data_IF_170499263918
#
_entry.id   IF_170499263918
#
_cell.length_a   1.000
_cell.length_b   1.000
_cell.length_c   1.000
_cell.angle_alpha   90.00
_cell.angle_beta   90.00
_cell.angle_gamma   90.00
#
_symmetry.space_group_name_H-M   'P 1'
#
loop_
_entity.id
_entity.type
_entity.pdbx_description
1 polymer ?
#
# COMPACT_ATOMS: atom_id res chain seq x y z
N UNK A 1 10.22 -4.35 2.19
CA UNK A 1 10.86 -5.69 2.27
C UNK A 1 10.27 -6.92 1.56
N UNK A 2 9.21 -7.48 1.35
CA UNK A 2 8.15 -7.59 0.27
C UNK A 2 8.20 -7.79 -1.02
N UNK A 3 8.79 -8.13 -2.13
CA UNK A 3 8.31 -7.68 -3.29
C UNK A 3 6.45 -8.19 -3.55
N UNK A 4 6.66 -9.43 -3.70
CA UNK A 4 5.60 -10.25 -3.59
C UNK A 4 5.39 -11.08 -2.67
N UNK A 5 3.84 -11.15 -2.01
CA UNK A 5 3.09 -12.32 -0.88
C UNK A 5 2.29 -13.05 -1.75
N UNK A 6 2.18 -14.21 -1.88
CA UNK A 6 1.41 -15.29 -2.54
C UNK A 6 1.17 -16.61 -1.99
N UNK A 7 0.09 -16.93 -2.03
CA UNK A 7 -0.31 -18.44 -1.44
C UNK A 7 -0.38 -18.48 -0.56
N UNK A 8 -1.18 -17.70 0.45
CA UNK A 8 -1.27 -18.04 2.05
C UNK A 8 -0.28 -17.35 2.53
N UNK A 9 0.78 -16.64 2.42
CA UNK A 9 1.58 -15.86 2.81
C UNK A 9 1.36 -14.93 3.95
N UNK A 10 1.46 -15.46 5.61
CA UNK A 10 1.97 -14.18 6.96
C UNK A 10 2.86 -13.36 6.84
N UNK A 11 2.58 -12.33 7.18
CA UNK A 11 3.17 -11.02 7.08
C UNK A 11 3.02 -10.41 8.53
N UNK A 12 3.99 -10.58 9.57
CA UNK A 12 3.46 -10.20 10.96
C UNK A 12 4.03 -9.66 11.81
N UNK A 13 4.49 -8.56 12.47
CA UNK A 13 5.21 -8.01 13.21
C UNK A 13 6.40 -7.28 12.56
N UNK A 14 6.17 -6.94 11.57
CA UNK A 14 6.83 -5.99 10.61
C UNK A 14 7.30 -4.60 10.85
N UNK A 15 8.52 -4.07 10.84
CA UNK A 15 8.22 -2.62 10.83
C UNK A 15 9.11 -2.64 9.42
N UNK A 16 9.20 -0.75 9.07
CA UNK A 16 10.37 -0.83 8.46
C UNK A 16 10.37 0.77 8.43
N UNK A 17 11.47 1.74 8.54
CA UNK A 17 11.65 3.06 8.76
C UNK A 17 12.65 3.16 7.37
N UNK A 18 12.48 4.50 6.59
CA UNK A 18 13.19 4.60 5.56
C UNK A 18 12.76 5.72 4.29
N UNK A 19 13.09 5.23 3.76
CA UNK A 19 13.24 6.24 2.57
C UNK A 19 12.68 4.91 1.11
N UNK A 20 12.00 4.92 0.51
CA UNK A 20 11.91 4.78 -0.53
C UNK A 20 11.73 5.44 -2.20
N UNK A 21 12.91 5.59 -2.82
CA UNK A 21 12.69 6.50 -4.36
C UNK A 21 12.74 5.71 -5.02
N UNK A 22 11.27 5.23 -5.69
CA UNK A 22 11.38 4.65 -7.09
C UNK A 22 10.34 5.59 -8.19
N UNK A 23 11.01 6.12 -8.82
CA UNK A 23 9.74 7.22 -9.92
C UNK A 23 9.60 6.52 -10.78
N UNK A 24 10.23 5.43 -11.13
CA UNK A 24 9.61 4.54 -12.57
C UNK A 24 8.84 3.21 -12.20
N UNK A 25 8.47 2.48 -10.63
CA UNK A 25 7.87 1.55 -10.37
C UNK A 25 6.47 1.78 -10.09
N UNK A 26 5.64 0.79 -10.36
CA UNK A 26 4.46 0.59 -10.55
C UNK A 26 3.74 0.25 -9.05
N UNK A 27 3.92 -0.27 -8.92
CA UNK A 27 3.53 -1.08 -7.29
C UNK A 27 4.29 -1.12 -6.34
N UNK A 28 4.67 -0.06 -5.19
CA UNK A 28 4.99 0.22 -4.28
C UNK A 28 4.92 0.15 -3.17
N UNK A 29 5.20 -0.73 -2.12
CA UNK A 29 4.62 -0.58 -0.42
C UNK A 29 5.33 -0.65 0.58
N UNK A 30 5.61 -0.11 1.62
CA UNK A 30 6.57 -0.26 2.48
C UNK A 30 7.02 -1.32 3.20
N UNK A 31 6.16 -2.41 3.16
CA UNK A 31 6.19 -3.63 3.68
C UNK A 31 6.27 -4.67 2.71
N UNK A 32 5.15 -4.46 1.78
CA UNK A 32 5.16 -5.37 0.35
C UNK A 32 4.45 -4.22 -0.93
N UNK A 33 5.25 -5.12 -1.58
CA UNK A 33 4.78 -4.78 -3.36
C UNK A 33 3.09 -4.85 -3.62
N UNK A 34 3.22 -6.08 -3.44
CA UNK A 34 1.88 -6.91 -4.00
C UNK A 34 1.83 -8.15 -2.83
N UNK A 35 0.23 -8.51 -2.42
CA UNK A 35 -0.24 -9.33 -2.10
C UNK A 35 -1.54 -10.02 -2.84
N UNK A 36 -1.06 -11.37 -2.57
CA UNK A 36 -2.38 -12.61 -3.02
C UNK A 36 -2.54 -13.48 -2.24
N UNK A 37 -3.78 -13.99 -2.99
CA UNK A 37 -4.35 -15.46 -2.80
C UNK A 37 -4.47 -15.78 -1.29
N UNK A 38 -4.98 -15.21 -0.58
CA UNK A 38 -5.75 -15.53 0.92
C UNK A 38 -3.97 -15.00 1.98
N UNK A 39 -3.17 -14.13 1.56
CA UNK A 39 -2.24 -13.47 1.86
C UNK A 39 -2.65 -12.44 3.28
N UNK A 40 -2.00 -12.65 4.41
CA UNK A 40 -2.15 -11.81 5.58
C UNK A 40 -1.21 -10.53 5.56
N UNK A 41 -1.20 -9.20 6.16
CA UNK A 41 -0.58 -8.50 6.90
C UNK A 41 -1.21 -7.96 8.27
N UNK A 42 -0.55 -8.34 9.16
CA UNK A 42 -0.91 -8.14 10.55
C UNK A 42 0.04 -7.53 11.61
N UNK A 43 -0.05 -6.83 12.40
CA UNK A 43 0.71 -5.81 13.16
C UNK A 43 2.28 -4.98 13.20
N UNK A 44 1.85 -4.49 11.56
CA UNK A 44 2.69 -4.20 10.84
C UNK A 44 2.66 -2.25 11.20
N UNK A 45 4.01 -2.19 10.84
CA UNK A 45 4.27 -1.09 11.00
C UNK A 45 5.42 -0.07 10.11
N UNK A 46 4.97 1.25 9.56
CA UNK A 46 5.59 1.63 8.29
C UNK A 46 5.58 2.72 9.24
N UNK A 47 6.71 3.73 9.05
CA UNK A 47 7.49 5.19 8.73
C UNK A 47 8.48 5.60 7.31
N UNK A 48 7.62 6.16 6.19
CA UNK A 48 8.50 5.62 5.50
C UNK A 48 7.86 7.05 4.34
N UNK A 49 9.04 7.87 4.25
CA UNK A 49 9.27 8.58 2.87
C UNK A 49 9.32 8.10 1.43
N UNK A 50 8.14 7.99 0.85
CA UNK A 50 7.97 7.30 -0.29
C UNK A 50 7.75 7.78 -1.66
N UNK A 51 8.50 7.48 -2.53
CA UNK A 51 8.00 7.97 -4.11
C UNK A 51 7.64 7.11 -5.44
N UNK A 52 6.43 6.73 -5.54
CA UNK A 52 6.70 6.04 -7.06
C UNK A 52 6.16 6.60 -8.18
N UNK A 53 5.93 5.66 -9.16
CA UNK A 53 5.10 6.09 -10.32
C UNK A 53 3.69 6.19 -10.17
N UNK A 54 3.14 4.96 -10.03
CA UNK A 54 1.88 4.33 -10.61
C UNK A 54 1.05 4.24 -9.04
N UNK A 55 1.40 3.23 -8.03
CA UNK A 55 0.59 2.82 -7.26
C UNK A 55 1.52 2.91 -6.16
N UNK A 56 1.05 3.40 -4.86
CA UNK A 56 1.92 3.72 -3.86
C UNK A 56 1.01 3.43 -2.22
N UNK A 57 1.33 2.45 -1.57
CA UNK A 57 0.58 2.13 -0.29
C UNK A 57 1.70 2.47 0.82
N UNK A 58 1.39 3.25 2.11
CA UNK A 58 2.25 3.16 3.00
C UNK A 58 2.70 1.92 3.91
N UNK A 59 1.98 0.75 3.88
CA UNK A 59 2.27 -0.72 3.46
C UNK A 59 1.82 -1.62 2.97
N UNK A 60 1.07 -1.50 1.76
CA UNK A 60 0.70 -2.76 0.60
C UNK A 60 0.60 -1.49 -0.73
N UNK A 61 1.21 -2.04 -1.53
CA UNK A 61 0.80 -1.68 -3.22
C UNK A 61 0.13 -1.99 -3.68
N UNK A 62 -0.15 -2.98 -3.91
CA UNK A 62 -1.57 -3.53 -4.68
C UNK A 62 -1.86 -4.76 -3.79
N UNK A 63 -3.32 -5.03 -3.19
CA UNK A 63 -3.73 -5.77 -2.05
C UNK A 63 -4.83 -6.42 -3.13
N UNK A 64 -4.49 -7.98 -3.26
CA UNK A 64 -5.32 -9.04 -3.64
C UNK A 64 -5.14 -9.12 -5.18
N UNK A 65 -6.23 -9.65 -6.03
CA UNK A 65 -7.02 -9.61 -7.06
C UNK A 65 -8.55 -9.62 -7.12
N UNK A 66 -8.96 -9.46 -8.14
CA UNK A 66 -10.64 -9.75 -7.96
C UNK A 66 -11.01 -11.01 -7.15
N UNK A 67 -10.46 -12.19 -7.21
CA UNK A 67 -10.65 -13.09 -7.00
C UNK A 67 -9.56 -13.91 -5.94
N UNK A 68 -8.99 -13.34 -5.29
CA UNK A 68 -8.18 -12.61 -3.89
C UNK A 68 -8.69 -12.38 -2.75
N UNK A 69 -8.46 -13.06 -1.71
CA UNK A 69 -8.91 -12.74 -0.31
C UNK A 69 -7.83 -12.70 0.58
N UNK A 70 -7.32 -11.05 0.66
CA UNK A 70 -6.51 -11.42 2.02
C UNK A 70 -6.60 -10.55 2.79
N UNK A 71 -6.06 -10.46 3.75
CA UNK A 71 -6.50 -10.08 5.39
C UNK A 71 -5.78 -9.20 5.76
N UNK A 72 -5.89 -7.88 6.50
CA UNK A 72 -5.39 -6.76 6.74
C UNK A 72 -5.63 -5.89 8.23
N UNK A 73 -4.64 -6.39 9.33
CA UNK A 73 -5.80 -5.85 10.37
C UNK A 73 -4.08 -5.06 11.35
N UNK A 74 -4.14 -4.32 12.37
CA UNK A 74 -3.52 -4.01 13.52
C UNK A 74 -2.52 -3.16 13.10
N UNK A 75 -2.44 -2.57 11.82
CA UNK A 75 -1.29 -2.06 11.16
C UNK A 75 -1.18 -0.34 11.36
N UNK A 76 -0.21 -0.10 11.16
CA UNK A 76 0.39 1.90 11.70
C UNK A 76 1.06 2.30 10.17
N UNK A 77 0.64 3.57 9.84
CA UNK A 77 1.33 4.16 8.71
C UNK A 77 1.82 5.55 9.08
N UNK A 78 3.20 5.89 9.07
CA UNK A 78 3.26 7.64 9.27
C UNK A 78 4.10 7.22 7.76
N UNK A 79 4.66 9.35 7.61
CA UNK A 79 5.53 9.23 6.62
C UNK A 79 4.46 10.36 5.65
N UNK A 80 5.26 10.24 4.54
CA UNK A 80 5.18 10.98 3.57
C UNK A 80 4.73 10.20 1.78
N UNK A 81 3.90 9.87 1.47
CA UNK A 81 3.76 9.35 -0.03
C UNK A 81 3.60 10.01 -0.91
N UNK A 82 4.20 10.30 -2.14
CA UNK A 82 4.14 10.81 -3.45
C UNK A 82 3.81 9.86 -4.57
N UNK A 83 2.70 9.45 -5.38
CA UNK A 83 2.76 9.11 -6.69
C UNK A 83 2.12 9.93 -7.71
N UNK A 84 2.01 8.97 -8.76
CA UNK A 84 1.17 10.00 -9.73
C UNK A 84 -0.52 9.65 -9.47
N UNK A 85 -0.34 8.57 -9.69
CA UNK A 85 -2.07 7.68 -9.64
C UNK A 85 -2.58 7.52 -8.31
N UNK A 86 -2.68 6.28 -8.09
CA UNK A 86 -3.35 5.80 -7.01
C UNK A 86 -2.59 5.76 -5.71
N UNK A 87 -2.35 6.44 -4.68
CA UNK A 87 -2.31 6.36 -3.71
C UNK A 87 -2.70 6.36 -2.23
N UNK A 88 -2.53 5.81 -1.36
CA UNK A 88 -2.79 5.41 0.12
C UNK A 88 -2.19 5.22 0.94
N UNK A 89 -2.64 5.87 2.26
CA UNK A 89 -2.19 5.73 3.57
C UNK A 89 -1.45 4.55 4.04
N UNK A 90 -2.58 3.13 3.80
CA UNK A 90 -2.42 2.24 4.13
C UNK A 90 -1.80 1.38 2.95
N UNK A 91 -3.19 1.28 1.73
CA UNK A 91 -2.98 0.36 0.50
C UNK A 91 -3.20 1.49 -1.26
N UNK A 92 -2.02 1.48 -1.76
CA UNK A 92 -2.83 2.06 -2.68
C UNK A 92 -4.07 1.34 -3.70
N UNK A 93 -3.69 0.33 -3.65
CA UNK A 93 -4.98 -0.24 -4.62
C UNK A 93 -5.47 -1.73 -4.13
N UNK A 94 -6.76 -1.78 -3.84
CA UNK A 94 -7.50 -2.86 -3.38
C UNK A 94 -8.19 -3.57 -3.48
N UNK A 95 -8.19 -5.26 -3.81
CA UNK A 95 -9.38 -5.73 -4.43
C UNK A 95 -10.32 -6.62 -3.36
N UNK A 96 -10.99 -5.64 -3.35
CA UNK A 96 -11.81 -6.49 -2.03
C UNK A 96 -11.94 -7.51 -0.83
N UNK A 97 -10.49 -6.68 -0.52
CA UNK A 97 -9.58 -7.43 1.15
C UNK A 97 -10.52 -7.04 2.07
N UNK A 98 -10.35 -7.37 3.01
CA UNK A 98 -10.44 -7.28 4.70
C UNK A 98 -9.37 -6.13 5.61
N UNK A 99 -9.95 -5.24 5.46
CA UNK A 99 -8.71 -4.03 6.07
C UNK A 99 -9.76 -3.52 7.21
N UNK A 100 -8.67 -3.81 8.65
CA UNK A 100 -9.40 -3.73 9.70
C UNK A 100 -8.18 -3.49 10.76
N UNK A 101 -8.70 -2.07 11.83
CA UNK A 101 -7.50 -1.72 12.93
C UNK A 101 -6.71 -1.36 12.04
N UNK A 102 -7.02 -0.19 11.00
CA UNK A 102 -5.76 0.00 10.24
C UNK A 102 -5.41 1.64 10.78
N UNK A 103 -4.15 2.70 11.01
CA UNK A 103 -4.45 3.81 11.07
C UNK A 103 -3.27 4.12 10.46
N UNK A 104 -3.53 5.23 9.84
CA UNK A 104 -2.54 6.18 9.32
C UNK A 104 -2.33 7.68 9.48
N UNK A 105 -0.78 7.95 9.71
CA UNK A 105 -0.97 9.34 9.57
C UNK A 105 0.03 9.86 8.89
N UNK A 106 0.02 9.35 7.57
CA UNK A 106 0.76 9.83 6.30
C UNK A 106 0.42 10.91 5.55
N UNK A 107 1.11 11.31 5.28
CA UNK A 107 0.78 13.04 4.61
C UNK A 107 1.17 12.46 2.82
N UNK A 108 -0.07 12.40 2.62
CA UNK A 108 -0.61 11.79 1.06
C UNK A 108 -0.54 12.71 0.13
N UNK A 109 0.04 12.54 -1.14
CA UNK A 109 0.40 13.23 -2.47
C UNK A 109 0.01 12.80 -3.77
N UNK A 110 -1.21 12.48 -4.49
CA UNK A 110 -1.20 12.22 -5.67
C UNK A 110 -0.74 13.74 -6.58
N UNK A 111 0.50 13.21 -7.66
CA UNK A 111 0.70 14.61 -8.18
C UNK A 111 0.16 14.63 -10.44
N UNK A 112 -0.63 13.37 -9.95
CA UNK A 112 -0.90 13.53 -11.70
C UNK A 112 -1.59 14.51 -12.29
N UNK A 113 -1.97 14.70 -13.33
CA UNK A 113 -2.80 16.09 -13.83
C UNK A 113 -3.14 15.38 -14.97
N UNK A 114 -3.42 14.12 -15.12
CA UNK A 114 -4.44 13.58 -16.36
C UNK A 114 -5.66 13.26 -15.84
N UNK A 115 -6.75 13.59 -16.34
CA UNK A 115 -7.97 13.41 -16.24
C UNK A 115 -8.91 11.80 -16.54
N UNK A 116 -8.34 11.39 -17.10
CA UNK A 116 -8.62 9.43 -17.83
C UNK A 116 -8.19 8.21 -16.93
N UNK A 117 -7.60 8.56 -15.90
CA UNK A 117 -7.25 7.09 -15.38
C UNK A 117 -7.34 7.10 -14.54
N UNK A 118 -8.53 7.55 -13.99
CA UNK A 118 -8.52 7.29 -12.24
C UNK A 118 -7.83 7.70 -11.12
N UNK A 119 -7.22 8.98 -10.79
CA UNK A 119 -7.14 9.50 -9.72
C UNK A 119 -6.95 9.34 -8.52
N UNK A 120 -6.69 8.48 -7.73
CA UNK A 120 -7.40 8.64 -5.84
C UNK A 120 -6.08 8.66 -4.91
N UNK A 121 -6.32 9.59 -3.42
CA UNK A 121 -5.56 9.79 -2.88
C UNK A 121 -6.25 9.71 -1.88
N UNK A 122 -6.31 8.56 -1.02
CA UNK A 122 -7.20 8.16 0.30
C UNK A 122 -6.41 7.84 1.01
N UNK A 123 -6.95 8.71 2.88
CA UNK A 123 -6.21 8.10 3.58
C UNK A 123 -5.63 7.09 4.05
N UNK A 124 -6.60 5.44 4.15
CA UNK A 124 -6.18 4.25 4.06
C UNK A 124 -6.23 3.83 3.04
N UNK A 125 -7.01 3.94 2.18
CA UNK A 125 -6.92 2.86 0.36
C UNK A 125 -6.71 4.20 -0.59
N UNK A 126 -6.08 3.60 -1.46
CA UNK A 126 -5.97 4.70 -2.66
C UNK A 126 -7.63 4.65 -3.72
N UNK A 127 -7.32 3.55 -4.19
CA UNK A 127 -8.55 3.17 -5.19
C UNK A 127 -8.67 1.66 -4.45
N UNK A 128 -10.04 1.28 -5.33
CA UNK A 128 -11.10 -0.15 -4.84
C UNK A 128 -11.11 -0.02 -6.28
#
# INVERSE_FOLDING_TARGET
LVGSANLKTKINNCSFQGEITLPNSENVGGIVGQTRTGSSVNACYANVNATAKTVLGGIVGIAGTPHDYCKFTNCEVRGQLTAENAVGGFVGYNYFNEISNVISHADIVATSKSVWNGYAAGGIVGMM
#
